data_IF_832609671885
#
_entry.id   IF_832609671885
#
_cell.length_a   1.000
_cell.length_b   1.000
_cell.length_c   1.000
_cell.angle_alpha   90.00
_cell.angle_beta   90.00
_cell.angle_gamma   90.00
#
_symmetry.space_group_name_H-M   'P 1'
#
loop_
_entity.id
_entity.type
_entity.pdbx_description
1 polymer ?
#
# COMPACT_ATOMS: atom_id res chain seq x y z
N UNK A 1 26.96 7.58 0.98
CA UNK A 1 26.28 6.86 -0.19
C UNK A 1 25.30 7.09 -0.64
N UNK A 2 24.94 7.16 -2.16
CA UNK A 2 23.44 6.88 -2.53
C UNK A 2 23.18 5.25 -2.82
N UNK A 3 24.08 4.48 -3.49
CA UNK A 3 23.64 2.94 -2.68
C UNK A 3 22.14 2.51 -2.65
N UNK A 4 21.01 3.02 -3.85
CA UNK A 4 20.25 2.31 -4.35
C UNK A 4 20.02 0.60 -4.53
N UNK A 5 21.33 0.51 -5.92
CA UNK A 5 21.61 -0.82 -6.29
C UNK A 5 23.10 -1.19 -5.72
N UNK A 6 23.53 -0.82 -5.09
CA UNK A 6 25.05 -1.18 -4.52
C UNK A 6 24.29 -2.20 -3.52
N UNK A 7 23.68 -1.58 -2.39
CA UNK A 7 23.39 -2.75 -1.60
C UNK A 7 23.89 -2.83 0.13
N UNK A 8 23.48 -3.95 -0.07
CA UNK A 8 24.26 -4.19 1.77
C UNK A 8 24.57 -6.06 1.62
N UNK A 9 25.58 -6.52 1.33
CA UNK A 9 25.96 -8.30 1.23
C UNK A 9 24.99 -8.56 2.03
N UNK A 10 24.58 -9.77 1.76
CA UNK A 10 24.30 -11.10 2.79
C UNK A 10 23.16 -10.49 3.15
N UNK A 11 22.11 -9.52 3.15
CA UNK A 11 20.64 -9.10 3.39
C UNK A 11 20.38 -9.73 2.43
N UNK A 12 18.42 -9.91 3.10
CA UNK A 12 17.71 -9.95 1.91
C UNK A 12 16.55 -8.46 1.39
N UNK A 13 16.79 -7.36 1.98
CA UNK A 13 16.36 -6.11 2.13
C UNK A 13 17.21 -5.34 1.73
N UNK A 14 18.78 -5.86 0.72
CA UNK A 14 19.78 -5.18 0.79
C UNK A 14 19.73 -3.85 0.35
N UNK A 15 18.61 -3.47 -0.86
CA UNK A 15 18.62 -2.56 -2.08
C UNK A 15 18.23 -0.95 -1.07
N UNK A 16 18.04 -0.13 -1.92
CA UNK A 16 17.76 1.14 -0.96
C UNK A 16 18.60 1.28 -0.06
N UNK A 17 19.93 1.36 0.03
CA UNK A 17 20.36 1.21 1.71
C UNK A 17 20.87 3.35 2.02
N UNK A 18 20.89 3.75 1.01
CA UNK A 18 21.19 5.35 0.71
C UNK A 18 20.31 6.12 1.56
N UNK A 19 19.25 5.91 0.77
CA UNK A 19 17.85 6.64 1.17
C UNK A 19 17.31 5.57 2.89
N UNK A 20 17.69 4.70 3.05
CA UNK A 20 17.33 4.25 4.19
C UNK A 20 18.27 4.39 5.54
N UNK A 21 19.86 4.75 4.90
CA UNK A 21 20.15 5.18 5.87
C UNK A 21 20.68 7.18 6.34
N UNK A 22 19.94 7.39 5.33
CA UNK A 22 19.72 9.33 5.43
C UNK A 22 18.60 9.40 6.18
N UNK A 23 17.29 8.80 6.65
CA UNK A 23 16.43 8.80 7.18
C UNK A 23 17.04 8.37 8.75
N UNK A 24 17.21 6.64 8.69
CA UNK A 24 17.19 5.97 9.77
C UNK A 24 18.43 6.66 10.87
N UNK A 25 19.45 6.96 10.40
CA UNK A 25 20.88 7.02 10.85
C UNK A 25 21.24 8.33 11.10
N UNK A 26 21.32 8.75 9.33
CA UNK A 26 22.56 10.28 9.95
C UNK A 26 20.99 11.54 10.12
N UNK A 27 20.17 11.61 9.59
CA UNK A 27 19.05 12.68 9.49
C UNK A 27 17.64 11.96 10.39
N UNK A 28 17.54 11.55 11.60
CA UNK A 28 16.25 10.66 12.25
C UNK A 28 15.60 12.12 12.66
N UNK A 29 15.99 13.24 12.56
CA UNK A 29 15.19 14.14 12.74
C UNK A 29 14.32 14.81 11.40
N UNK A 30 14.46 14.26 10.71
CA UNK A 30 13.53 14.85 9.18
C UNK A 30 12.83 13.96 9.14
N UNK A 31 12.36 12.95 9.51
CA UNK A 31 10.51 12.32 9.87
C UNK A 31 9.89 13.02 10.28
N UNK A 32 8.43 13.35 10.61
CA UNK A 32 7.84 14.54 11.00
C UNK A 32 7.83 15.79 10.50
N UNK A 33 8.83 16.15 9.75
CA UNK A 33 9.42 17.34 9.06
C UNK A 33 8.78 17.54 7.55
N UNK A 34 9.33 16.30 7.32
CA UNK A 34 9.11 16.36 5.62
C UNK A 34 7.80 16.16 5.40
N UNK A 35 6.94 17.18 4.52
CA UNK A 35 5.32 17.20 4.30
C UNK A 35 5.35 15.93 3.44
N UNK A 36 6.32 15.92 2.13
CA UNK A 36 6.64 14.98 1.18
C UNK A 36 7.69 14.67 0.66
N UNK A 37 8.17 13.55 -0.14
CA UNK A 37 8.98 13.16 -0.93
C UNK A 37 8.43 12.73 -2.21
N UNK A 38 8.95 13.36 -3.59
CA UNK A 38 8.67 12.74 -4.77
C UNK A 38 9.58 11.86 -5.54
N UNK A 39 10.08 10.91 -5.61
CA UNK A 39 10.61 9.95 -6.21
C UNK A 39 10.35 9.75 -7.80
N UNK A 40 11.77 9.94 -8.43
CA UNK A 40 11.36 9.57 -9.97
C UNK A 40 12.40 8.51 -10.23
N UNK A 41 12.14 7.71 -10.88
CA UNK A 41 12.96 6.34 -11.55
C UNK A 41 12.59 5.84 -12.74
N UNK A 42 13.50 6.14 -13.40
CA UNK A 42 13.03 5.84 -15.03
C UNK A 42 12.44 7.04 -15.82
N UNK A 43 12.49 8.32 -15.13
CA UNK A 43 11.52 9.30 -16.04
C UNK A 43 11.39 10.14 -17.32
N UNK A 44 12.35 9.33 -17.98
CA UNK A 44 12.68 9.99 -19.54
C UNK A 44 11.83 8.52 -20.35
N UNK A 45 11.48 7.43 -19.86
CA UNK A 45 10.65 6.22 -20.59
C UNK A 45 9.41 6.28 -20.11
N UNK A 46 8.65 6.02 -21.34
CA UNK A 46 6.85 5.22 -20.87
C UNK A 46 7.23 4.17 -20.46
N UNK A 47 7.21 3.61 -19.60
CA UNK A 47 6.77 2.14 -19.52
C UNK A 47 5.21 1.75 -19.42
N UNK A 48 4.99 2.03 -20.32
CA UNK A 48 3.36 1.49 -21.02
C UNK A 48 2.51 2.44 -21.59
N UNK A 49 1.09 2.20 -21.66
CA UNK A 49 -0.03 3.71 -22.18
C UNK A 49 -0.32 3.97 -21.28
N UNK A 50 -0.77 4.09 -20.16
CA UNK A 50 -1.08 4.72 -19.25
C UNK A 50 -0.15 5.27 -18.22
N UNK A 51 0.36 6.59 -17.77
CA UNK A 51 0.59 6.67 -16.66
C UNK A 51 -0.02 6.35 -15.19
N UNK A 52 1.01 6.15 -14.80
CA UNK A 52 0.63 6.38 -12.92
C UNK A 52 1.33 6.81 -11.93
N UNK A 53 1.20 7.32 -10.85
CA UNK A 53 2.17 7.77 -9.67
C UNK A 53 1.81 6.96 -8.32
N UNK A 54 2.55 5.92 -8.26
CA UNK A 54 2.57 5.27 -7.13
C UNK A 54 3.04 5.88 -6.34
N UNK A 55 2.09 6.19 -5.11
CA UNK A 55 1.87 6.82 -4.18
C UNK A 55 1.31 5.81 -2.62
N UNK A 56 1.66 6.64 -1.59
CA UNK A 56 1.19 5.65 0.34
C UNK A 56 -0.22 6.43 -0.22
N UNK A 57 -1.40 5.61 0.60
CA UNK A 57 -2.90 5.82 0.40
C UNK A 57 -3.37 7.18 0.72
N UNK A 58 -2.65 8.10 1.59
CA UNK A 58 -2.93 9.15 2.14
C UNK A 58 -3.38 10.39 0.98
N UNK A 59 -1.89 10.17 0.47
CA UNK A 59 -2.12 11.30 -1.19
C UNK A 59 -3.02 10.73 -2.14
N UNK A 60 -3.75 9.91 -1.87
CA UNK A 60 -4.54 9.00 -3.33
C UNK A 60 -5.51 10.36 -3.64
N UNK A 61 -6.19 10.97 -2.92
CA UNK A 61 -7.07 12.19 -3.30
C UNK A 61 -6.58 13.21 -3.64
N UNK A 62 -5.43 13.60 -2.86
CA UNK A 62 -4.83 14.97 -3.38
C UNK A 62 -4.11 14.90 -4.80
N UNK A 63 -3.49 14.02 -5.05
CA UNK A 63 -2.73 13.42 -6.26
C UNK A 63 -3.92 13.50 -7.56
N UNK A 64 -4.75 12.65 -7.46
CA UNK A 64 -6.08 12.64 -7.99
C UNK A 64 -6.72 13.89 -8.07
N UNK A 65 -6.68 14.57 -7.46
CA UNK A 65 -7.16 16.05 -7.64
C UNK A 65 -6.13 17.04 -8.84
N UNK A 66 -4.67 16.74 -8.51
CA UNK A 66 -4.10 17.31 -9.45
C UNK A 66 -3.85 16.71 -10.47
N UNK A 67 -4.35 15.65 -10.78
CA UNK A 67 -4.17 14.68 -12.27
C UNK A 67 -5.15 15.29 -12.92
N UNK A 68 -6.53 15.78 -11.98
CA UNK A 68 -7.93 16.03 -12.74
C UNK A 68 -7.67 17.62 -13.36
N UNK A 69 -6.61 18.37 -12.97
CA UNK A 69 -6.19 19.91 -13.00
C UNK A 69 -5.34 20.44 -13.84
N UNK A 70 -4.81 18.85 -14.52
CA UNK A 70 -3.73 18.93 -15.70
C UNK A 70 -3.67 19.85 -17.13
N UNK A 71 -2.90 20.63 -17.79
CA UNK A 71 -3.27 20.90 -18.99
C UNK A 71 -3.91 19.57 -20.17
N UNK A 72 -4.54 19.49 -20.77
CA UNK A 72 -5.17 18.81 -22.03
C UNK A 72 -3.98 18.79 -22.69
N UNK A 73 -3.05 18.85 -23.22
CA UNK A 73 -1.74 18.95 -23.35
C UNK A 73 -1.21 17.31 -22.96
N UNK A 74 -0.80 17.60 -21.75
CA UNK A 74 -0.11 16.80 -20.39
C UNK A 74 -1.40 15.51 -20.34
N UNK A 75 -2.44 15.82 -20.03
CA UNK A 75 -3.55 15.25 -19.98
C UNK A 75 -3.43 13.90 -20.75
N UNK A 76 -3.56 14.13 -22.32
CA UNK A 76 -3.55 13.12 -23.74
C UNK A 76 -2.09 12.60 -24.26
N UNK A 77 -0.81 12.75 -23.33
CA UNK A 77 0.12 12.03 -23.53
C UNK A 77 0.13 10.46 -23.49
N UNK A 78 -0.58 10.16 -22.76
CA UNK A 78 -0.72 8.51 -22.08
C UNK A 78 -2.31 8.34 -22.90
N UNK A 79 -2.03 7.69 -24.32
CA UNK A 79 -3.34 7.34 -24.58
C UNK A 79 -4.54 6.82 -23.62
N UNK A 80 -3.93 6.07 -22.58
CA UNK A 80 -4.92 5.38 -21.65
C UNK A 80 -5.13 5.95 -20.93
N UNK A 81 -4.96 7.11 -20.70
CA UNK A 81 -4.94 8.37 -19.65
C UNK A 81 -3.67 8.23 -17.98
N UNK A 82 -4.23 8.67 -17.39
CA UNK A 82 -3.34 9.27 -16.47
C UNK A 82 -3.70 8.67 -14.76
N UNK A 83 -3.22 8.08 -14.05
CA UNK A 83 -3.49 7.80 -12.49
C UNK A 83 -3.11 7.60 -11.49
N UNK A 84 -3.51 7.51 -9.94
CA UNK A 84 -3.22 6.85 -8.85
C UNK A 84 -2.76 5.41 -8.28
N UNK A 85 -2.02 4.85 -8.04
CA UNK A 85 -2.14 3.80 -7.84
C UNK A 85 -1.73 3.17 -6.27
N UNK A 86 -2.01 2.71 -5.55
CA UNK A 86 -1.48 2.62 -4.00
C UNK A 86 -1.80 1.16 -3.72
N UNK A 87 -0.69 0.57 -2.69
CA UNK A 87 -0.02 0.72 -1.84
C UNK A 87 1.63 1.50 -2.77
N UNK A 88 2.42 2.34 -2.19
CA UNK A 88 4.02 1.92 -2.81
C UNK A 88 4.59 0.98 -2.66
N UNK A 89 5.03 0.60 -3.26
CA UNK A 89 5.92 -0.76 -3.49
C UNK A 89 7.47 -0.71 -3.11
N UNK A 90 7.85 -1.97 -2.77
CA UNK A 90 9.23 -1.52 -2.03
C UNK A 90 10.19 -1.63 -3.13
N UNK A 91 9.76 -1.66 -4.53
CA UNK A 91 10.86 -1.10 -5.73
C UNK A 91 11.40 -0.03 -6.25
N UNK A 92 11.34 1.32 -5.19
CA UNK A 92 12.26 2.55 -4.79
C UNK A 92 12.68 2.75 -3.91
N UNK A 93 13.50 3.90 -3.56
CA UNK A 93 13.42 4.55 -2.49
C UNK A 93 12.36 5.42 -1.37
N UNK A 94 11.32 5.33 -2.17
CA UNK A 94 10.48 5.77 -1.62
C UNK A 94 9.41 5.46 -0.56
N UNK A 95 9.80 3.54 -0.66
CA UNK A 95 9.69 2.59 0.63
C UNK A 95 10.48 3.38 1.36
N UNK A 96 11.56 2.95 1.49
CA UNK A 96 12.54 3.59 2.87
C UNK A 96 11.39 4.84 3.53
N UNK A 97 11.35 6.22 2.42
CA UNK A 97 10.65 7.04 3.24
C UNK A 97 9.91 6.67 3.49
N UNK A 98 8.82 6.10 3.11
CA UNK A 98 7.41 5.95 3.44
C UNK A 98 7.67 5.57 5.11
N UNK A 99 8.21 4.27 5.61
CA UNK A 99 8.40 3.22 6.30
C UNK A 99 9.25 4.30 8.00
N UNK A 100 10.15 5.83 7.46
CA UNK A 100 10.12 5.92 7.66
C UNK A 100 9.58 7.24 8.83
N UNK A 101 8.02 7.33 8.49
CA UNK A 101 6.90 8.90 8.21
C UNK A 101 7.12 9.65 7.29
N UNK A 102 7.93 9.78 6.15
CA UNK A 102 8.20 10.62 5.24
C UNK A 102 6.45 9.97 4.25
N UNK A 103 5.85 10.66 3.96
CA UNK A 103 5.48 10.46 2.61
C UNK A 103 5.45 10.65 1.70
N UNK A 104 4.88 9.48 0.87
CA UNK A 104 6.06 9.35 -0.30
C UNK A 104 5.48 9.03 -1.81
N UNK A 105 6.03 9.14 -2.95
CA UNK A 105 5.46 8.82 -4.09
C UNK A 105 6.27 8.70 -5.34
N UNK A 106 6.25 7.77 -6.18
CA UNK A 106 7.13 7.69 -7.28
C UNK A 106 6.48 7.55 -8.67
N UNK A 107 6.51 7.90 -9.89
CA UNK A 107 5.98 7.81 -10.79
C UNK A 107 6.27 6.06 -11.26
N UNK A 108 5.00 5.56 -11.31
CA UNK A 108 4.56 3.94 -12.14
C UNK A 108 5.76 3.65 -12.88
N UNK A 109 6.91 2.69 -12.68
CA UNK A 109 7.74 1.85 -13.79
C UNK A 109 7.97 0.87 -13.76
N UNK A 110 6.99 -0.11 -12.92
CA UNK A 110 7.59 -1.60 -12.55
C UNK A 110 6.85 -2.36 -13.88
N UNK A 111 6.15 -1.66 -14.84
CA UNK A 111 5.29 -2.76 -15.61
C UNK A 111 6.28 -2.55 -17.37
N UNK A 112 6.41 -3.25 -18.36
CA UNK A 112 6.78 -2.78 -20.00
C UNK A 112 7.76 -3.61 -20.18
N UNK A 113 8.09 -3.65 -21.38
CA UNK A 113 8.90 -4.53 -22.24
C UNK A 113 10.24 -3.68 -21.59
N UNK A 114 10.32 -2.49 -21.30
CA UNK A 114 11.67 -2.29 -20.83
C UNK A 114 12.15 -2.61 -19.65
N UNK A 115 11.14 -3.21 -18.90
CA UNK A 115 11.76 -4.04 -17.64
C UNK A 115 12.33 -5.21 -17.85
N UNK A 116 11.79 -5.73 -18.85
CA UNK A 116 12.19 -7.39 -19.43
C UNK A 116 13.37 -7.44 -20.11
N UNK A 117 13.62 -6.12 -21.26
CA UNK A 117 14.45 -5.95 -22.12
C UNK A 117 15.67 -5.33 -21.84
N UNK A 118 15.68 -3.87 -21.34
CA UNK A 118 16.72 -2.97 -21.16
C UNK A 118 17.07 -2.81 -19.64
N UNK A 119 16.22 -2.72 -18.85
CA UNK A 119 16.46 -2.32 -17.00
C UNK A 119 17.83 -3.41 -16.70
N UNK A 120 18.69 -2.37 -15.98
CA UNK A 120 19.68 -3.38 -15.47
C UNK A 120 20.97 -3.89 -16.34
N UNK A 121 20.86 -3.85 -17.87
CA UNK A 121 21.57 -4.38 -19.14
C UNK A 121 22.65 -2.95 -19.42
N UNK A 122 23.39 -3.64 -20.74
CA UNK A 122 24.28 -2.42 -21.43
C UNK A 122 22.95 -1.94 -22.15
N UNK A 123 21.49 -1.89 -22.40
CA UNK A 123 20.88 -1.84 -23.67
C UNK A 123 20.12 -0.57 -22.72
N UNK A 124 19.87 -0.56 -21.54
CA UNK A 124 19.82 0.53 -21.03
C UNK A 124 21.01 1.71 -21.59
N UNK A 125 20.18 2.59 -22.56
CA UNK A 125 21.61 3.94 -22.62
C UNK A 125 20.35 4.41 -23.24
N UNK A 126 21.14 5.73 -24.07
CA UNK A 126 20.59 6.83 -24.90
C UNK A 126 19.43 6.63 -25.69
N UNK A 127 19.17 5.83 -26.38
CA UNK A 127 18.10 5.15 -27.12
C UNK A 127 16.62 4.92 -26.50
N UNK A 128 16.54 4.82 -25.33
CA UNK A 128 15.37 4.54 -24.71
C UNK A 128 15.13 5.87 -24.26
N UNK A 129 15.74 7.21 -24.34
CA UNK A 129 15.45 8.41 -24.28
C UNK A 129 14.14 8.78 -25.18
N UNK A 130 13.17 9.39 -24.72
CA UNK A 130 11.93 9.99 -24.65
C UNK A 130 11.66 11.04 -24.42
N UNK A 131 11.73 12.35 -25.34
CA UNK A 131 11.99 13.96 -24.88
C UNK A 131 11.00 13.90 -24.27
N UNK A 132 9.71 13.80 -24.67
CA UNK A 132 7.89 14.27 -24.68
C UNK A 132 7.73 13.45 -23.32
N UNK A 133 8.23 12.19 -22.89
CA UNK A 133 7.73 11.61 -21.89
C UNK A 133 8.94 12.36 -20.58
N UNK A 134 9.95 12.80 -20.83
CA UNK A 134 10.76 13.04 -19.70
C UNK A 134 10.55 14.70 -19.32
N UNK A 135 10.05 15.33 -20.49
CA UNK A 135 9.13 17.06 -19.96
C UNK A 135 7.84 16.63 -19.69
N UNK A 136 7.14 15.79 -19.77
CA UNK A 136 6.21 15.18 -19.16
C UNK A 136 6.20 15.43 -17.85
N UNK A 137 6.71 13.98 -17.43
CA UNK A 137 7.34 13.95 -16.27
C UNK A 137 8.12 14.93 -15.38
N UNK A 138 8.70 16.04 -15.46
CA UNK A 138 9.21 17.09 -15.31
C UNK A 138 8.13 18.00 -14.81
N UNK A 139 7.20 18.29 -16.29
CA UNK A 139 5.85 19.32 -15.90
C UNK A 139 5.09 18.86 -14.59
N UNK A 140 4.78 17.44 -14.93
CA UNK A 140 3.90 16.88 -13.90
C UNK A 140 4.42 17.26 -12.17
N UNK A 141 5.64 16.97 -12.16
CA UNK A 141 6.39 16.91 -10.44
C UNK A 141 6.71 18.25 -10.32
N UNK A 142 7.11 18.83 -10.91
CA UNK A 142 7.68 20.55 -10.89
C UNK A 142 5.78 21.04 -10.35
N UNK A 143 4.40 20.71 -10.87
CA UNK A 143 3.58 21.03 -10.33
C UNK A 143 3.12 20.21 -9.30
N UNK A 144 3.19 19.44 -8.88
CA UNK A 144 3.29 18.64 -7.50
C UNK A 144 4.41 19.66 -6.71
N UNK A 145 5.27 19.43 -6.37
CA UNK A 145 6.07 20.51 -5.84
C UNK A 145 5.85 21.65 -5.47
N UNK A 146 4.68 22.32 -6.28
CA UNK A 146 4.40 23.64 -6.22
C UNK A 146 3.01 23.48 -5.82
N UNK A 147 2.30 22.24 -5.65
CA UNK A 147 1.04 22.01 -5.03
C UNK A 147 1.27 21.64 -3.52
N UNK A 148 2.73 21.12 -3.19
CA UNK A 148 2.70 20.71 -1.94
C UNK A 148 3.04 22.02 -1.29
N UNK A 149 3.65 23.22 -1.81
CA UNK A 149 4.55 24.70 -1.09
C UNK A 149 3.30 25.46 -0.87
N UNK A 150 2.06 24.94 -1.55
CA UNK A 150 0.60 25.60 -1.29
C UNK A 150 0.03 25.02 -0.13
N UNK A 151 0.50 24.16 0.49
CA UNK A 151 -0.09 23.58 1.65
C UNK A 151 0.40 23.97 3.02
N UNK A 152 -0.26 24.31 3.92
CA UNK A 152 -0.31 24.87 5.23
C UNK A 152 0.29 22.66 6.46
N UNK A 153 -0.68 22.32 5.80
CA UNK A 153 -0.87 20.97 6.92
C UNK A 153 -0.65 20.15 5.39
N UNK A 154 -0.24 18.40 5.48
CA UNK A 154 0.50 17.48 5.10
C UNK A 154 -0.90 16.98 4.53
N UNK A 155 -1.12 17.11 3.03
CA UNK A 155 -2.74 16.82 2.30
C UNK A 155 -2.98 15.41 2.81
N UNK A 156 -2.48 14.79 4.31
CA UNK A 156 -3.23 13.37 4.27
C UNK A 156 -4.30 12.94 4.22
N UNK A 157 -4.81 12.44 3.74
CA UNK A 157 -6.21 11.69 3.67
C UNK A 157 -6.57 9.93 3.99
N UNK A 158 -6.40 9.95 5.26
CA UNK A 158 -6.36 8.01 6.23
C UNK A 158 -7.52 7.64 5.73
N UNK A 159 -8.59 8.52 5.05
CA UNK A 159 -9.74 7.39 4.50
C UNK A 159 -9.73 6.42 3.67
N UNK A 160 -8.66 6.86 2.80
CA UNK A 160 -7.99 5.85 1.41
C UNK A 160 -7.30 4.26 1.89
N UNK A 161 -6.68 4.49 3.06
CA UNK A 161 -5.82 3.40 3.64
C UNK A 161 -6.92 2.63 4.26
N UNK A 162 -7.68 3.40 4.95
CA UNK A 162 -8.63 2.42 6.02
C UNK A 162 -10.10 1.82 4.86
N UNK A 163 -10.46 2.36 3.76
CA UNK A 163 -11.52 1.78 3.33
C UNK A 163 -10.40 0.57 2.51
N UNK A 164 -9.36 0.38 1.80
CA UNK A 164 -8.66 -0.24 1.78
C UNK A 164 -8.47 -1.47 2.50
N UNK A 165 -8.08 -1.30 3.96
CA UNK A 165 -8.10 -1.92 4.82
C UNK A 165 -9.58 -3.23 5.04
N UNK A 166 -10.57 -2.20 5.24
CA UNK A 166 -11.67 -2.35 5.46
C UNK A 166 -12.21 -3.79 4.15
N UNK A 167 -11.86 -3.31 3.05
CA UNK A 167 -11.77 -4.22 1.43
C UNK A 167 -11.44 -5.67 1.54
N UNK A 168 -10.14 -5.43 2.12
CA UNK A 168 -8.83 -6.59 2.06
C UNK A 168 -9.65 -7.75 3.14
N UNK A 169 -10.48 -7.17 4.26
CA UNK A 169 -11.13 -8.36 5.55
C UNK A 169 -12.00 -9.34 4.67
N UNK A 170 -11.68 -10.73 4.88
CA UNK A 170 -13.03 -11.61 4.20
C UNK A 170 -13.75 -12.11 5.25
N UNK A 171 -15.06 -11.63 4.99
CA UNK A 171 -15.94 -12.05 6.27
C UNK A 171 -16.30 -13.57 6.55
N UNK A 172 -15.90 -14.01 6.11
CA UNK A 172 -16.38 -15.88 5.69
C UNK A 172 -15.01 -16.29 7.17
N UNK A 173 -14.22 -15.37 7.68
CA UNK A 173 -13.13 -15.99 8.47
C UNK A 173 -13.40 -15.89 9.81
N UNK A 174 -13.84 -14.70 10.32
CA UNK A 174 -14.52 -14.03 11.66
C UNK A 174 -15.41 -14.63 12.11
N UNK A 175 -15.60 -14.64 13.15
CA UNK A 175 -17.14 -14.65 14.28
C UNK A 175 -17.78 -13.00 13.92
N UNK A 176 -18.98 -13.65 13.60
CA UNK A 176 -19.84 -12.49 13.22
C UNK A 176 -19.71 -10.85 14.39
N UNK A 177 -19.43 -11.91 15.75
CA UNK A 177 -19.35 -10.91 16.61
C UNK A 177 -17.70 -9.92 17.07
N UNK A 178 -16.98 -10.75 16.38
CA UNK A 178 -15.62 -10.18 16.39
C UNK A 178 -15.94 -8.98 15.18
N UNK A 179 -16.18 -9.72 13.80
CA UNK A 179 -16.26 -8.80 12.59
C UNK A 179 -17.03 -7.70 12.69
N UNK A 180 -18.39 -7.68 13.51
CA UNK A 180 -18.96 -6.29 13.82
C UNK A 180 -18.67 -5.09 14.53
N UNK A 181 -18.03 -5.73 15.55
CA UNK A 181 -17.13 -4.83 16.30
C UNK A 181 -16.05 -4.11 15.42
N UNK A 182 -14.86 -4.97 15.01
CA UNK A 182 -13.60 -4.56 14.07
C UNK A 182 -14.43 -3.47 12.86
N UNK A 183 -15.55 -3.73 12.57
CA UNK A 183 -15.63 -2.81 11.45
C UNK A 183 -16.77 -1.72 11.93
N UNK A 184 -17.01 -1.70 13.47
CA UNK A 184 -17.59 -0.52 14.02
C UNK A 184 -16.51 0.61 14.26
N UNK A 185 -15.05 -0.31 14.78
CA UNK A 185 -14.16 0.66 15.15
C UNK A 185 -13.46 1.15 14.05
N UNK A 186 -13.38 0.40 12.68
CA UNK A 186 -13.09 0.80 11.27
C UNK A 186 -13.84 2.47 10.84
N UNK A 187 -15.56 2.35 10.42
CA UNK A 187 -16.46 2.86 10.44
C UNK A 187 -15.75 3.98 11.24
N UNK A 188 -16.06 4.17 12.58
CA UNK A 188 -15.58 5.52 13.49
C UNK A 188 -14.24 6.00 13.16
N UNK A 189 -13.00 5.24 12.88
CA UNK A 189 -11.86 5.69 12.44
C UNK A 189 -12.00 6.85 10.38
N UNK A 190 -12.55 5.93 9.94
CA UNK A 190 -13.24 6.48 8.65
C UNK A 190 -13.98 7.76 8.45
N UNK A 191 -14.71 8.22 9.32
CA UNK A 191 -15.87 9.12 9.91
C UNK A 191 -14.24 10.47 10.21
N UNK A 192 -13.95 9.82 11.41
CA UNK A 192 -12.49 10.97 11.74
C UNK A 192 -11.57 11.24 10.66
N UNK A 193 -11.02 9.83 9.70
CA UNK A 193 -10.19 10.37 8.79
C UNK A 193 -10.77 11.73 7.63
N UNK A 194 -12.20 11.17 7.30
CA UNK A 194 -12.32 12.16 6.38
C UNK A 194 -13.23 13.05 7.06
N UNK A 195 -13.38 13.56 7.90
CA UNK A 195 -13.36 15.08 8.64
C UNK A 195 -12.17 15.94 8.74
N UNK A 196 -10.89 15.01 9.22
CA UNK A 196 -10.00 15.52 9.22
C UNK A 196 -9.03 16.33 7.71
N UNK A 197 -9.36 15.27 7.12
CA UNK A 197 -9.23 15.36 5.62
C UNK A 197 -9.78 16.54 5.10
N UNK A 198 -11.32 16.59 5.20
CA UNK A 198 -12.10 18.07 4.69
C UNK A 198 -11.49 19.48 5.82
N UNK A 199 -10.91 19.20 6.70
CA UNK A 199 -10.34 20.35 7.32
C UNK A 199 -9.18 20.43 7.02
N UNK A 200 -8.53 19.88 6.67
CA UNK A 200 -6.76 20.10 6.50
C UNK A 200 -7.00 20.24 4.87
N UNK A 201 -8.04 20.09 3.79
CA UNK A 201 -8.44 20.71 2.44
C UNK A 201 -8.86 22.64 2.76
N UNK A 202 -9.51 22.98 3.93
CA UNK A 202 -10.35 24.22 4.26
C UNK A 202 -9.42 24.44 4.06
N UNK A 203 -8.25 24.02 5.36
CA UNK A 203 -6.88 25.04 6.11
C UNK A 203 -6.03 25.00 4.68
N UNK A 204 -5.75 24.01 3.86
CA UNK A 204 -4.79 24.18 2.72
C UNK A 204 -5.26 25.62 1.29
N UNK A 205 -6.35 25.32 1.17
CA UNK A 205 -7.29 26.43 -0.11
C UNK A 205 -7.04 28.03 1.09
N UNK A 206 -7.28 28.13 2.40
CA UNK A 206 -7.39 29.15 3.46
C UNK A 206 -5.41 29.95 2.78
N UNK A 207 -5.01 28.76 3.17
CA UNK A 207 -3.36 29.20 3.43
C UNK A 207 -2.72 29.70 1.82
N UNK A 208 -3.12 28.59 0.69
CA UNK A 208 -2.87 28.92 -0.53
C UNK A 208 -3.45 30.46 -0.97
N UNK A 209 -4.51 31.27 -0.51
CA UNK A 209 -5.26 32.20 -0.85
C UNK A 209 -4.74 33.49 0.27
N UNK A 210 -3.80 32.71 1.19
CA UNK A 210 -2.85 33.58 1.87
C UNK A 210 -1.85 34.04 1.06
N UNK A 211 -1.33 33.07 0.93
CA UNK A 211 0.81 33.38 0.35
C UNK A 211 0.28 34.46 -0.70
N UNK A 212 -0.64 34.22 -1.76
CA UNK A 212 -0.82 35.60 -2.62
C UNK A 212 -1.28 36.45 -2.39
N UNK A 213 -1.77 36.80 -1.10
CA UNK A 213 -2.79 38.62 -0.21
C UNK A 213 -1.88 38.79 0.58
N UNK A 214 -1.43 38.55 1.70
CA UNK A 214 -0.67 38.72 2.19
C UNK A 214 0.31 37.24 3.10
N UNK A 215 1.55 37.70 3.23
CA UNK A 215 2.23 36.52 3.52
C UNK A 215 2.74 36.00 4.77
N UNK A 216 2.24 37.45 5.72
CA UNK A 216 2.38 37.46 7.15
C UNK A 216 1.17 36.54 7.78
N UNK A 217 -0.18 37.02 7.14
CA UNK A 217 -0.87 36.21 7.66
C UNK A 217 -0.93 34.43 7.35
N UNK A 218 -0.21 34.24 5.96
CA UNK A 218 0.16 33.06 5.80
C UNK A 218 0.70 32.38 6.53
N UNK A 219 2.03 33.39 7.40
CA UNK A 219 3.39 32.66 8.07
C UNK A 219 2.62 32.39 9.34
N UNK A 220 1.70 33.28 9.86
CA UNK A 220 1.02 32.98 11.38
C UNK A 220 0.29 31.83 11.09
N UNK A 221 -0.37 31.45 9.51
CA UNK A 221 -1.42 30.54 9.53
C UNK A 221 -0.20 28.94 9.69
N UNK A 222 0.80 29.16 8.95
CA UNK A 222 1.57 27.93 9.29
C UNK A 222 1.99 27.32 10.57
N UNK A 223 2.37 28.58 11.25
CA UNK A 223 3.04 28.43 12.57
C UNK A 223 1.55 28.45 13.54
N UNK A 224 -0.03 28.75 13.69
CA UNK A 224 -0.33 27.93 14.11
C UNK A 224 -1.03 26.53 13.98
N UNK A 225 -0.97 26.08 12.83
CA UNK A 225 -1.11 24.81 12.09
C UNK A 225 0.09 23.99 12.52
N UNK A 226 1.39 24.23 12.89
CA UNK A 226 2.67 23.11 13.27
C UNK A 226 2.36 22.27 14.09
N UNK A 227 1.87 22.14 15.23
CA UNK A 227 1.71 21.48 16.07
C UNK A 227 0.42 20.19 15.29
N UNK A 228 -0.28 20.75 14.55
CA UNK A 228 -1.00 19.71 13.61
C UNK A 228 -0.37 19.03 12.71
N UNK A 229 0.33 19.70 11.81
CA UNK A 229 1.86 19.44 10.55
C UNK A 229 2.32 18.01 11.59
N UNK A 230 2.42 18.37 12.95
CA UNK A 230 3.41 17.11 13.75
C UNK A 230 2.55 16.25 13.76
N UNK A 231 1.20 16.47 14.48
CA UNK A 231 0.65 15.32 14.53
C UNK A 231 0.43 14.31 13.51
N UNK A 232 -0.30 14.95 12.64
CA UNK A 232 -0.65 14.18 10.95
C UNK A 232 0.36 13.60 10.81
N UNK A 233 1.64 13.92 10.52
CA UNK A 233 2.82 12.99 10.46
C UNK A 233 3.46 11.95 11.10
N UNK A 234 2.86 12.26 12.63
CA UNK A 234 2.88 11.25 13.44
C UNK A 234 1.97 10.02 13.39
N UNK A 235 0.63 10.31 12.76
CA UNK A 235 -0.28 9.61 12.66
C UNK A 235 0.25 8.74 11.33
N UNK A 236 0.74 9.47 10.15
CA UNK A 236 1.58 8.42 9.06
C UNK A 236 2.30 8.02 9.19
N UNK A 237 3.30 8.20 9.81
CA UNK A 237 4.39 7.08 10.64
C UNK A 237 3.65 5.82 11.11
N UNK A 238 2.82 6.49 12.26
CA UNK A 238 2.12 5.25 13.07
C UNK A 238 1.37 4.06 12.24
N UNK A 239 0.35 4.98 10.78
CA UNK A 239 -0.10 3.50 9.84
C UNK A 239 0.97 2.72 9.46
N UNK A 240 1.88 3.72 9.26
CA UNK A 240 3.28 3.02 8.47
C UNK A 240 3.82 1.38 9.39
N UNK A 241 3.85 1.89 10.92
CA UNK A 241 4.51 0.99 11.73
C UNK A 241 3.41 0.16 11.80
N UNK A 242 2.29 0.16 11.95
CA UNK A 242 1.12 -0.56 12.36
C UNK A 242 0.26 -1.73 11.55
N UNK A 243 0.13 -0.80 10.64
CA UNK A 243 -0.33 -1.62 9.05
C UNK A 243 0.18 -2.09 7.39
N UNK A 244 1.55 -1.64 7.36
CA UNK A 244 2.33 -2.23 6.41
C UNK A 244 2.98 -2.98 6.47
N UNK A 245 2.79 -4.39 6.37
CA UNK A 245 3.94 -5.54 6.17
C UNK A 245 4.40 -5.78 4.94
N UNK A 246 5.11 -6.93 5.39
CA UNK A 246 5.76 -7.48 2.98
C UNK A 246 5.40 -8.87 3.58
N UNK A 247 5.08 -9.69 2.46
CA UNK A 247 4.93 -11.16 2.47
C UNK A 247 6.24 -11.75 1.77
N UNK A 248 6.32 -12.84 1.48
CA UNK A 248 7.69 -13.26 1.31
C UNK A 248 7.96 -12.93 -0.30
N UNK A 249 7.26 -12.11 -1.13
CA UNK A 249 7.34 -11.91 -2.44
C UNK A 249 7.59 -10.29 -2.17
N UNK A 250 8.41 -9.43 -1.15
CA UNK A 250 8.07 -8.23 -0.74
C UNK A 250 7.12 -6.97 -1.30
N UNK A 251 6.05 -7.74 -1.34
CA UNK A 251 5.26 -6.53 -1.99
C UNK A 251 4.44 -6.26 -0.31
N UNK A 252 3.63 -4.85 -0.08
CA UNK A 252 3.54 -4.14 0.79
C UNK A 252 1.74 -4.36 0.91
N UNK A 253 1.12 -4.82 1.63
CA UNK A 253 0.22 -5.60 2.01
C UNK A 253 -0.44 -4.93 3.82
N UNK A 254 -1.28 -5.01 3.91
CA UNK A 254 -1.83 -5.05 5.37
C UNK A 254 -1.45 -6.84 6.11
N UNK A 255 -1.17 -6.74 7.03
CA UNK A 255 -0.97 -7.92 7.98
C UNK A 255 -1.43 -8.98 7.58
N UNK A 256 -3.06 -9.01 7.39
CA UNK A 256 -4.11 -9.89 7.86
C UNK A 256 -4.22 -10.73 6.24
N UNK A 257 -3.36 -10.22 5.08
CA UNK A 257 -3.97 -10.39 4.06
C UNK A 257 -3.22 -11.55 3.82
N UNK A 258 -1.75 -11.40 4.10
CA UNK A 258 -0.73 -12.74 4.10
C UNK A 258 -1.67 -14.36 4.44
N UNK A 259 -1.97 -13.97 5.73
CA UNK A 259 -2.35 -15.01 6.41
C UNK A 259 -4.04 -15.35 5.88
N UNK A 260 -4.57 -14.80 5.43
CA UNK A 260 -5.89 -15.11 4.69
C UNK A 260 -5.78 -15.63 3.08
N UNK A 261 -4.56 -15.53 2.66
CA UNK A 261 -4.15 -15.62 1.42
C UNK A 261 -3.64 -17.02 1.68
N UNK A 262 -2.90 -17.35 2.31
CA UNK A 262 -2.05 -18.95 2.97
C UNK A 262 -3.66 -19.51 3.25
N UNK A 263 -4.28 -19.05 4.22
CA UNK A 263 -4.91 -19.85 4.62
C UNK A 263 -6.20 -20.43 3.34
N UNK A 264 -6.15 -19.49 2.57
CA UNK A 264 -7.12 -19.74 1.21
C UNK A 264 -6.99 -20.78 0.86
N UNK A 265 -4.96 -21.07 0.37
CA UNK A 265 -3.83 -21.69 -0.38
C UNK A 265 -4.14 -23.21 0.34
N UNK A 266 -4.23 -23.41 1.71
CA UNK A 266 -4.17 -24.09 2.70
C UNK A 266 -5.49 -25.40 2.33
N UNK A 267 -6.72 -24.04 2.41
CA UNK A 267 -7.74 -24.62 2.13
C UNK A 267 -8.48 -25.48 0.88
N UNK A 268 -7.84 -24.65 -0.22
CA UNK A 268 -7.81 -25.28 -1.53
C UNK A 268 -6.67 -26.78 -1.62
N UNK A 269 -5.50 -26.55 -1.10
CA UNK A 269 -5.09 -27.83 -1.25
C UNK A 269 -5.74 -29.46 -0.55
N UNK A 270 -6.15 -28.79 0.68
CA UNK A 270 -6.98 -29.66 1.63
C UNK A 270 -7.84 -30.28 0.62
N UNK A 271 -8.58 -29.60 -0.31
CA UNK A 271 -10.02 -30.02 -0.82
C UNK A 271 -9.52 -30.84 -2.80
N UNK A 272 -8.37 -30.27 -2.61
CA UNK A 272 -7.65 -30.83 -4.10
C UNK A 272 -7.15 -32.87 -3.34
N UNK A 273 -6.21 -32.30 -2.22
CA UNK A 273 -6.09 -34.03 -1.89
C UNK A 273 -7.15 -35.20 -1.61
N UNK A 274 -8.12 -34.20 -0.96
CA UNK A 274 -9.57 -35.06 -0.42
C UNK A 274 -10.25 -35.87 -2.04
N UNK A 275 -9.62 -35.53 -3.10
CA UNK A 275 -10.25 -35.46 -4.27
C UNK A 275 -8.83 -36.09 -5.06
N UNK A 276 -7.97 -36.15 -4.30
CA UNK A 276 -7.16 -37.38 -5.04
C UNK A 276 -6.08 -36.84 -5.93
N UNK A 277 -6.55 -35.29 -5.84
CA UNK A 277 -5.12 -34.34 -6.77
C UNK A 277 -3.80 -33.98 -6.14
N UNK A 278 -2.88 -34.89 -6.12
CA UNK A 278 -1.42 -34.49 -5.73
C UNK A 278 -0.70 -33.45 -6.28
N UNK A 279 -0.98 -33.40 -7.57
CA UNK A 279 -0.41 -32.23 -8.48
C UNK A 279 -0.78 -31.06 -7.90
N UNK A 280 -2.25 -30.43 -8.00
CA UNK A 280 -2.74 -29.43 -8.10
C UNK A 280 -2.56 -28.84 -6.41
N UNK A 281 -2.52 -29.96 -5.12
CA UNK A 281 -2.24 -29.83 -4.08
C UNK A 281 -1.19 -29.34 -4.32
N UNK A 282 0.31 -29.72 -4.68
CA UNK A 282 1.15 -29.16 -4.38
C UNK A 282 1.57 -27.76 -4.97
N UNK A 283 0.57 -27.49 -6.50
CA UNK A 283 0.43 -25.79 -7.08
C UNK A 283 -0.03 -24.98 -5.75
N UNK A 284 -0.56 -25.70 -5.13
CA UNK A 284 -1.36 -24.38 -4.34
C UNK A 284 -0.62 -24.34 -2.70
N UNK A 285 0.35 -25.27 -2.31
CA UNK A 285 0.97 -24.97 -1.37
C UNK A 285 1.93 -24.04 -1.57
N UNK A 286 2.66 -24.31 -2.83
CA UNK A 286 4.12 -23.31 -3.36
C UNK A 286 3.56 -22.11 -3.54
N UNK A 287 2.55 -21.83 -3.24
CA UNK A 287 1.44 -20.71 -3.73
C UNK A 287 2.02 -19.53 -1.72
N UNK A 288 2.10 -20.49 -0.85
CA UNK A 288 2.08 -19.94 0.53
C UNK A 288 3.73 -19.60 0.60
N UNK A 289 3.70 -18.50 1.00
CA UNK A 289 5.24 -17.85 1.40
C UNK A 289 6.54 -17.98 0.80
N UNK A 290 7.04 -18.59 0.81
CA UNK A 290 8.74 -19.53 0.36
C UNK A 290 8.53 -20.55 -0.25
N UNK A 291 7.35 -21.12 0.11
CA UNK A 291 7.32 -22.56 -0.58
C UNK A 291 7.71 -23.31 -2.02
N UNK A 292 7.44 -22.33 -2.52
CA UNK A 292 7.98 -22.20 -4.18
C UNK A 292 9.44 -22.69 -4.24
N UNK A 293 10.44 -22.16 -3.54
CA UNK A 293 11.43 -22.61 -3.36
C UNK A 293 12.03 -24.09 -2.73
N UNK A 294 11.27 -24.21 -1.49
CA UNK A 294 10.78 -25.91 -0.90
C UNK A 294 11.09 -26.70 -1.86
N UNK A 295 10.03 -26.36 -3.26
CA UNK A 295 9.62 -27.61 -4.06
C UNK A 295 11.52 -27.95 -5.15
N UNK A 296 11.91 -26.64 -5.41
CA UNK A 296 13.24 -26.69 -6.18
C UNK A 296 14.25 -26.58 -5.79
N UNK A 297 14.68 -26.45 -4.87
CA UNK A 297 15.86 -26.35 -3.48
C UNK A 297 16.19 -26.71 -2.41
N UNK A 298 17.23 -27.70 -2.20
CA UNK A 298 17.56 -28.53 -0.45
C UNK A 298 17.18 -27.35 0.13
N UNK A 299 17.15 -28.06 1.65
CA UNK A 299 16.14 -27.33 2.73
C UNK A 299 17.11 -26.23 2.82
N UNK A 300 18.55 -26.73 3.29
CA UNK A 300 19.34 -25.82 3.84
C UNK A 300 19.90 -25.01 3.32
N UNK A 301 19.15 -24.59 1.84
CA UNK A 301 19.21 -23.62 0.94
C UNK A 301 17.81 -22.22 1.45
N UNK A 302 17.13 -23.12 1.35
CA UNK A 302 15.37 -22.29 1.74
C UNK A 302 15.88 -21.77 3.19
N UNK A 303 16.04 -22.40 4.16
CA UNK A 303 16.64 -22.71 5.58
C UNK A 303 17.46 -20.86 5.15
N UNK A 304 18.17 -20.76 4.72
CA UNK A 304 19.37 -19.82 4.47
C UNK A 304 18.59 -18.89 4.20
N UNK A 305 18.13 -18.46 2.96
CA UNK A 305 17.42 -17.36 2.90
C UNK A 305 16.10 -16.80 3.69
N UNK A 306 15.61 -17.97 4.01
CA UNK A 306 14.40 -17.62 5.24
C UNK A 306 15.14 -16.97 6.54
N UNK A 307 15.87 -17.80 6.92
CA UNK A 307 17.41 -16.76 8.30
C UNK A 307 17.34 -15.74 7.85
N UNK A 308 18.05 -15.28 6.90
CA UNK A 308 18.16 -13.79 6.40
C UNK A 308 17.70 -13.23 6.02
N UNK A 309 16.19 -12.89 6.10
CA UNK A 309 15.15 -12.69 5.97
C UNK A 309 14.53 -12.10 7.14
N UNK A 310 14.83 -13.03 8.11
CA UNK A 310 13.68 -13.32 9.60
C UNK A 310 14.87 -12.85 11.26
N UNK A 311 15.59 -13.48 10.94
CA UNK A 311 16.61 -13.19 11.91
C UNK A 311 17.84 -12.37 11.91
N UNK A 312 18.03 -12.10 10.79
CA UNK A 312 19.27 -10.90 10.97
C UNK A 312 18.96 -9.50 12.17
N UNK A 313 19.88 -9.02 12.66
CA UNK A 313 19.76 -7.84 13.51
C UNK A 313 19.18 -6.78 12.55
N UNK A 314 17.86 -5.97 13.07
CA UNK A 314 17.16 -4.82 12.55
C UNK A 314 18.03 -3.77 11.35
N UNK A 315 19.29 -3.57 11.86
CA UNK A 315 20.41 -2.89 11.14
C UNK A 315 21.14 -3.32 9.89
N UNK A 316 20.71 -4.79 9.66
CA UNK A 316 21.11 -5.61 8.56
C UNK A 316 19.38 -5.80 7.93
N UNK A 317 18.64 -5.68 8.68
CA UNK A 317 17.38 -6.13 8.01
C UNK A 317 16.63 -4.71 7.49
N UNK A 318 16.94 -3.89 7.64
CA UNK A 318 16.77 -2.29 6.78
C UNK A 318 15.76 -1.98 6.77
N UNK A 319 15.23 -1.79 6.01
CA UNK A 319 13.47 -1.54 5.35
C UNK A 319 12.54 -2.58 5.61
N UNK A 320 13.39 -4.34 5.90
CA UNK A 320 11.92 -5.11 6.10
C UNK A 320 12.11 -5.18 7.45
N UNK A 321 13.03 -4.71 8.62
CA UNK A 321 13.10 -5.16 9.70
C UNK A 321 11.73 -4.89 10.54
N UNK A 322 11.34 -6.20 11.10
CA UNK A 322 10.16 -6.65 11.67
C UNK A 322 8.48 -6.19 10.70
N UNK A 323 8.82 -6.19 9.32
CA UNK A 323 7.83 -5.41 8.40
C UNK A 323 7.55 -7.27 7.97
N UNK A 324 8.18 -8.21 7.64
CA UNK A 324 7.99 -9.88 7.29
C UNK A 324 6.65 -10.25 8.00
N UNK A 325 5.95 -11.11 7.09
CA UNK A 325 4.75 -11.70 7.59
C UNK A 325 5.29 -12.85 8.28
N UNK A 326 4.68 -13.62 9.16
CA UNK A 326 4.78 -14.98 9.65
C UNK A 326 5.24 -16.08 8.20
N UNK A 327 5.77 -17.02 8.79
CA UNK A 327 6.57 -18.06 7.92
C UNK A 327 5.59 -19.86 8.12
N UNK A 328 4.80 -20.72 6.98
CA UNK A 328 4.70 -21.52 7.20
C UNK A 328 5.63 -22.14 6.54
N UNK A 329 6.47 -23.18 7.32
CA UNK A 329 7.59 -24.40 6.31
C UNK A 329 6.84 -25.19 6.18
N UNK A 330 6.64 -25.24 4.96
CA UNK A 330 5.71 -26.61 4.53
C UNK A 330 6.61 -27.96 3.72
N UNK A 331 7.82 -27.90 4.05
CA UNK A 331 9.19 -28.77 3.30
C UNK A 331 8.47 -30.21 3.31
N UNK A 332 8.31 -30.77 5.02
CA UNK A 332 8.01 -31.94 5.28
C UNK A 332 6.53 -32.89 4.37
N UNK A 333 5.54 -31.58 4.66
CA UNK A 333 4.06 -31.71 4.27
C UNK A 333 3.96 -31.88 2.73
N UNK A 334 5.46 -31.53 2.14
CA UNK A 334 5.45 -31.34 0.21
C UNK A 334 5.80 -32.63 0.26
N UNK A 335 6.89 -32.81 0.47
CA UNK A 335 7.66 -34.22 0.39
C UNK A 335 6.79 -35.24 0.86
N UNK A 336 6.30 -35.52 1.53
CA UNK A 336 4.87 -36.34 2.07
C UNK A 336 3.63 -36.73 1.22
N UNK A 337 3.32 -35.56 0.23
CA UNK A 337 2.61 -35.73 -1.08
C UNK A 337 3.34 -35.93 -1.99
N UNK A 338 4.12 -35.66 -2.07
CA UNK A 338 5.42 -35.96 -3.21
C UNK A 338 5.44 -37.70 -3.23
N UNK A 339 5.52 -38.03 -2.29
CA UNK A 339 5.86 -39.52 -1.82
C UNK A 339 4.62 -40.41 -1.98
N UNK A 340 3.71 -40.04 -1.33
CA UNK A 340 2.27 -40.18 -1.70
C UNK A 340 1.55 -40.73 -2.72
N UNK A 341 2.17 -39.72 -3.71
CA UNK A 341 1.45 -39.10 -5.37
C UNK A 341 2.04 -40.57 -6.06
N UNK A 342 3.52 -40.86 -5.81
CA UNK A 342 4.34 -41.95 -6.52
C UNK A 342 3.54 -42.98 -6.40
N UNK A 343 2.36 -43.48 -5.33
CA UNK A 343 2.03 -45.13 -5.02
C UNK A 343 1.03 -44.78 -5.86
N UNK A 344 0.84 -46.77 -6.45
CA UNK A 344 -0.19 -46.79 -7.42
C UNK A 344 -1.31 -46.36 -6.99
N UNK A 345 -1.76 -46.11 -5.90
CA UNK A 345 -3.36 -46.22 -5.03
C UNK A 345 -2.70 -45.38 -3.90
N UNK A 346 -3.06 -43.53 -4.56
CA UNK A 346 -2.43 -42.56 -3.10
C UNK A 346 -3.51 -42.58 -2.25
N UNK A 347 -2.52 -42.37 -1.01
CA UNK A 347 -3.83 -42.32 0.45
C UNK A 347 -3.48 -41.07 0.87
N UNK A 348 -4.08 -39.54 0.89
CA UNK A 348 -3.35 -38.60 1.63
C UNK A 348 -4.52 -38.40 2.49
N UNK A 349 -4.93 -38.93 2.94
CA UNK A 349 -6.01 -39.00 4.50
C UNK A 349 -4.87 -38.04 5.37
N UNK A 350 -3.40 -38.55 5.94
CA UNK A 350 -3.18 -38.03 7.06
C UNK A 350 -2.62 -36.51 6.74
N UNK A 351 -2.29 -36.28 5.20
CA UNK A 351 -1.65 -34.92 4.82
C UNK A 351 -2.67 -34.18 4.26
N UNK A 352 -4.01 -34.57 4.56
CA UNK A 352 -5.14 -33.69 4.80
C UNK A 352 -5.73 -33.34 6.36
N UNK A 353 -5.30 -34.20 7.36
CA UNK A 353 -5.73 -34.37 8.14
C UNK A 353 -4.43 -33.13 9.03
N UNK A 354 -3.44 -32.99 8.42
CA UNK A 354 -2.05 -32.24 8.90
C UNK A 354 -2.41 -30.62 8.29
N UNK A 355 -2.84 -30.64 7.14
CA UNK A 355 -3.73 -29.45 6.42
C UNK A 355 -4.68 -28.56 7.31
N UNK A 356 -6.00 -29.39 7.96
CA UNK A 356 -6.36 -28.93 8.86
C UNK A 356 -6.12 -28.67 10.15
N UNK A 357 -5.17 -29.27 10.57
CA UNK A 357 -4.56 -28.83 11.37
C UNK A 357 -3.65 -27.38 11.90
N UNK A 358 -2.95 -27.31 10.62
CA UNK A 358 -2.29 -26.01 9.87
C UNK A 358 -3.40 -25.07 9.44
N UNK A 359 -4.66 -25.06 9.30
CA UNK A 359 -5.89 -24.36 9.00
C UNK A 359 -6.44 -23.89 10.30
N UNK A 360 -6.20 -24.38 11.37
CA UNK A 360 -7.11 -24.38 12.84
C UNK A 360 -5.60 -23.14 13.23
N UNK A 361 -4.72 -23.66 12.92
CA UNK A 361 -3.76 -22.42 13.79
C UNK A 361 -3.32 -21.42 12.88
N UNK A 362 -3.37 -20.81 11.87
CA UNK A 362 -3.37 -20.18 10.71
C UNK A 362 -4.70 -19.56 11.01
N UNK A 363 -5.84 -19.97 11.31
CA UNK A 363 -7.01 -18.94 11.75
C UNK A 363 -6.92 -18.34 12.95
N UNK A 364 -5.98 -19.00 13.87
CA UNK A 364 -6.25 -18.59 15.19
C UNK A 364 -4.74 -17.17 15.24
N UNK A 365 -4.24 -17.42 14.57
CA UNK A 365 -3.16 -16.09 13.85
C UNK A 365 -3.76 -15.10 13.12
N UNK A 366 -4.49 -15.80 12.50
CA UNK A 366 -5.13 -14.38 11.87
C UNK A 366 -6.19 -13.35 12.68
N UNK A 367 -6.89 -14.20 13.70
CA UNK A 367 -7.64 -13.52 14.57
C UNK A 367 -7.05 -12.94 15.38
N UNK A 368 -5.50 -13.08 15.97
CA UNK A 368 -4.68 -12.23 16.53
C UNK A 368 -4.41 -11.24 16.04
N UNK A 369 -4.16 -11.81 14.70
CA UNK A 369 -3.10 -10.32 13.67
C UNK A 369 -4.51 -8.97 14.27
N UNK A 370 -5.68 -9.63 13.17
CA UNK A 370 -6.96 -8.66 13.47
C UNK A 370 -7.00 -7.87 15.06
N UNK A 371 -6.79 -8.69 15.97
CA UNK A 371 -7.22 -8.18 17.11
C UNK A 371 -6.29 -7.38 17.49
N UNK A 372 -4.78 -7.17 17.31
CA UNK A 372 -3.93 -6.33 17.04
C UNK A 372 -3.82 -4.68 16.24
N UNK A 373 -4.31 -5.15 14.80
CA UNK A 373 -4.50 -4.50 14.23
C UNK A 373 -6.39 -3.56 14.36
N UNK A 374 -6.87 -4.07 15.06
CA UNK A 374 -8.35 -3.25 15.88
C UNK A 374 -7.84 -2.31 16.55
N UNK A 375 -7.08 -2.88 17.63
CA UNK A 375 -5.80 -1.94 18.32
C UNK A 375 -5.74 -0.79 18.17
N UNK A 376 -5.10 -0.74 16.75
CA UNK A 376 -4.34 0.29 15.86
C UNK A 376 -5.45 0.88 15.46
N UNK A 377 -6.48 0.11 15.16
CA UNK A 377 -7.53 0.92 14.17
C UNK A 377 -7.84 1.90 15.87
N UNK A 378 -8.58 1.86 16.70
CA UNK A 378 -8.55 2.49 17.71
C UNK A 378 -7.80 3.86 18.22
N UNK A 379 -6.35 3.50 18.41
CA UNK A 379 -5.07 4.27 18.77
C UNK A 379 -5.17 5.44 17.37
N UNK A 380 -5.27 4.87 16.10
CA UNK A 380 -5.40 6.07 15.26
C UNK A 380 -6.94 6.61 15.50
N UNK A 381 -7.74 6.34 15.41
CA UNK A 381 -8.55 6.96 15.79
C UNK A 381 -8.92 7.98 16.83
N UNK A 382 -8.15 7.55 18.09
CA UNK A 382 -8.01 8.48 19.18
C UNK A 382 -6.93 9.65 18.50
N UNK A 383 -6.08 9.17 17.85
CA UNK A 383 -4.63 10.55 17.13
C UNK A 383 -5.88 11.34 16.36
N UNK A 384 -6.78 10.86 15.00
CA UNK A 384 -7.35 11.87 14.43
C UNK A 384 -8.25 12.38 15.17
N UNK A 385 -9.12 11.92 15.86
CA UNK A 385 -9.88 12.50 17.10
C UNK A 385 -9.50 13.62 18.23
N UNK A 386 -7.91 13.55 17.87
CA UNK A 386 -7.25 14.85 19.03
C UNK A 386 -7.38 16.23 18.26
N UNK A 387 -6.85 15.47 16.61
CA UNK A 387 -6.37 16.86 15.78
C UNK A 387 -8.20 17.24 15.45
N UNK A 388 -8.90 16.71 15.59
CA UNK A 388 -10.33 17.89 15.05
C UNK A 388 -10.19 18.64 15.87
N UNK A 389 -10.76 19.82 15.01
CA UNK A 389 -10.84 20.94 15.81
C UNK A 389 -12.32 21.16 16.98
N UNK A 390 -12.00 21.49 18.13
CA UNK A 390 -13.34 21.51 19.07
C UNK A 390 -14.47 22.50 18.54
N UNK A 391 -15.62 21.82 18.92
CA UNK A 391 -16.62 22.37 18.04
C UNK A 391 -17.13 21.64 17.08
N UNK A 392 -16.54 21.57 16.09
CA UNK A 392 -16.79 20.72 15.01
C UNK A 392 -17.85 19.35 15.00
N UNK A 393 -19.21 20.05 15.40
CA UNK A 393 -20.48 19.27 14.86
C UNK A 393 -20.61 19.88 13.58
N UNK A 394 -20.28 18.82 12.66
CA UNK A 394 -20.88 18.76 11.29
C UNK A 394 -21.60 17.43 10.68
N UNK A 395 -23.16 17.77 10.59
CA UNK A 395 -23.75 17.06 10.34
C UNK A 395 -23.82 17.24 8.76
N UNK A 396 -23.41 16.19 8.09
CA UNK A 396 -23.36 15.81 6.35
C UNK A 396 -24.32 16.53 5.56
N UNK A 397 -23.78 17.33 5.07
CA UNK A 397 -24.33 18.38 3.86
C UNK A 397 -25.35 17.34 3.41
N UNK A 398 -26.33 16.47 3.34
CA UNK A 398 -27.45 15.80 2.28
C UNK A 398 -27.52 16.49 1.14
N UNK A 399 -27.28 16.48 -0.04
CA UNK A 399 -27.23 17.02 -1.27
C UNK A 399 -28.99 16.96 -1.16
N UNK A 400 -29.72 17.72 -1.35
CA UNK A 400 -30.86 17.61 -1.80
C UNK A 400 -31.04 17.87 -3.33
N UNK A 401 -31.38 16.46 -3.68
CA UNK A 401 -31.79 16.28 -5.40
C UNK A 401 -32.95 16.51 -5.52
N UNK A 402 -33.37 17.87 -6.18
CA UNK A 402 -34.28 18.29 -6.43
C UNK A 402 -34.57 17.10 -7.53
N UNK A 403 -35.83 16.33 -6.98
CA UNK A 403 -36.64 15.99 -8.05
C UNK A 403 -37.44 16.93 -9.24
N UNK A 404 -37.07 17.36 -10.59
CA UNK A 404 -37.80 17.75 -11.58
C UNK A 404 -38.88 16.88 -11.75
N UNK A 405 -40.08 17.13 -11.23
CA UNK A 405 -41.80 16.24 -12.14
C UNK A 405 -41.56 16.65 -12.93
N UNK A 406 -41.29 15.78 -14.59
CA UNK A 406 -41.66 16.62 -16.06
C UNK A 406 -42.70 16.04 -15.53
N UNK A 407 -43.89 16.80 -16.14
CA UNK A 407 -45.47 15.75 -16.23
C UNK A 407 -45.48 15.50 -18.38
N UNK A 408 -45.46 14.34 -18.09
CA UNK A 408 -46.14 14.14 -19.12
C UNK A 408 -47.22 13.83 -20.03
N UNK A 409 -47.01 15.23 -20.83
CA UNK A 409 -48.51 15.32 -21.81
C UNK A 409 -48.53 14.31 -22.68
N UNK A 410 -49.76 13.61 -22.75
CA UNK A 410 -50.62 12.44 -23.92
C UNK A 410 -50.41 13.31 -25.18
N UNK A 411 -50.36 13.27 -25.78
CA UNK A 411 -51.09 13.39 -27.45
C UNK A 411 -52.38 12.55 -27.27
N UNK A 412 -53.41 13.62 -27.42
CA UNK A 412 -54.67 12.64 -28.21
C UNK A 412 -54.67 11.91 -29.60
N UNK A 413 -55.31 11.20 -29.97
CA UNK A 413 -55.39 10.69 -31.51
C UNK A 413 -56.99 11.27 -31.76
N UNK A 414 -57.07 11.69 -33.29
CA UNK A 414 -58.34 12.01 -33.72
C UNK A 414 -57.36 11.62 -35.33
N UNK A 415 -57.81 11.03 -36.29
CA UNK A 415 -58.64 10.76 -36.69
C UNK A 415 -58.83 11.53 -38.04
N UNK A 416 -58.21 11.80 -39.14
CA UNK A 416 -58.95 11.81 -40.34
C UNK A 416 -57.82 11.81 -41.14
#
# INVERSE_FOLDING_TARGET
MAAEEWGVIDSRYDWSVGAWNELFRLHPGWPGRIIANINLELPAHAHGKKHKIRSVYEYRRFLQQQLRALPEPMAKLYPKGIGVVCPIETWSDDFSLAIAGVPSMVNEFGEGSFMETHYHSQYDNDGAYDEQVYLFHHLLYSRLLLAFDQTALPPLNFADRLVAFGESIQSQRLSPTFEGALRKTLATCIDRAERLAAYTEERNELYATLLHKDAGLAAALAQDEAGRRADLLAAFRFCEDTFTRLDWGEQAMFGHVACEQNLASLHRAAWQLAAGDGAAALRSLCEIDDNRYAAAFDEAVVEYFADHAQNQPADRLLWGAGRLTGRLPLRALIEAIRTQAALPEPDFSQEVSELHTLQKKEQQHLEQLLREENQGLAELARMLKKMLPKGASIKPKREKKKKANGKKNKPKRTEE
#
